data_IF_145610466750
#
_entry.id   IF_145610466750
#
_cell.length_a   1.000
_cell.length_b   1.000
_cell.length_c   1.000
_cell.angle_alpha   90.00
_cell.angle_beta   90.00
_cell.angle_gamma   90.00
#
_symmetry.space_group_name_H-M   'P 1'
#
loop_
_entity.id
_entity.type
_entity.pdbx_description
1 polymer ?
#
# COMPACT_ATOMS: atom_id res chain seq x y z
N UNK A 1 13.12 4.69 -3.09
CA UNK A 1 11.61 4.64 -3.69
C UNK A 1 11.20 3.35 -4.94
N UNK A 2 9.92 3.49 -4.19
CA UNK A 2 9.33 1.21 -4.76
C UNK A 2 9.62 1.32 -6.38
N UNK A 3 9.57 2.21 -7.01
CA UNK A 3 9.89 2.48 -8.67
C UNK A 3 11.71 1.82 -8.72
N UNK A 4 11.96 2.17 -7.74
CA UNK A 4 13.70 1.97 -8.18
C UNK A 4 14.33 0.44 -7.77
N UNK A 5 13.39 -0.42 -6.49
CA UNK A 5 13.56 -1.41 -5.87
C UNK A 5 12.63 -2.76 -6.34
N UNK A 6 11.88 -2.54 -7.43
CA UNK A 6 11.07 -3.21 -8.23
C UNK A 6 11.74 -4.25 -8.45
N UNK A 7 11.36 -5.68 -7.98
CA UNK A 7 12.01 -7.14 -8.58
C UNK A 7 11.18 -7.84 -9.90
N UNK A 8 9.96 -7.04 -9.42
CA UNK A 8 8.98 -7.06 -10.43
C UNK A 8 8.59 -6.36 -11.81
N UNK A 9 8.07 -6.60 -12.74
CA UNK A 9 8.07 -5.42 -13.98
C UNK A 9 6.41 -4.83 -13.42
N UNK A 10 7.07 -3.49 -13.35
CA UNK A 10 6.15 -2.48 -12.90
C UNK A 10 4.81 -2.12 -14.15
N UNK A 11 5.11 -2.57 -15.09
CA UNK A 11 3.95 -3.11 -16.71
C UNK A 11 2.55 -3.42 -16.07
N UNK A 12 1.48 -2.93 -16.36
CA UNK A 12 0.31 -3.83 -16.18
C UNK A 12 0.06 -3.75 -14.21
N UNK A 13 0.80 -3.13 -13.19
CA UNK A 13 1.00 -3.28 -11.76
C UNK A 13 -0.48 -1.62 -11.54
N UNK A 14 -1.21 -2.07 -10.65
CA UNK A 14 -2.39 -0.93 -10.28
C UNK A 14 -1.15 -0.38 -8.94
N UNK A 15 -1.50 0.92 -8.94
CA UNK A 15 -0.82 2.16 -8.16
C UNK A 15 -2.27 2.36 -7.89
N UNK A 16 -2.51 2.00 -6.13
CA UNK A 16 -3.58 2.45 -5.28
C UNK A 16 -3.03 3.67 -4.56
N UNK A 17 -3.70 5.04 -4.18
CA UNK A 17 -3.82 5.76 -3.40
C UNK A 17 -5.34 6.75 -3.09
N UNK A 18 -4.78 7.33 -1.87
CA UNK A 18 -6.02 8.60 -1.88
C UNK A 18 -6.21 9.66 -2.89
N UNK A 19 -6.72 10.67 -2.52
CA UNK A 19 -7.13 12.09 -2.92
C UNK A 19 -5.72 13.74 -2.67
N UNK A 20 -5.13 12.64 -1.97
CA UNK A 20 -4.32 13.71 -1.37
C UNK A 20 -3.23 14.72 -2.77
N UNK A 21 -3.21 15.94 -2.51
CA UNK A 21 -2.83 16.70 -3.45
C UNK A 21 -1.59 16.41 -4.12
N UNK A 22 -0.77 15.18 -2.85
CA UNK A 22 0.56 15.27 -3.49
C UNK A 22 0.59 13.55 -4.95
N UNK A 23 -0.72 13.43 -4.85
CA UNK A 23 -0.83 11.87 -5.85
C UNK A 23 -1.49 12.42 -7.14
N UNK A 24 -2.33 13.40 -6.54
CA UNK A 24 -3.25 14.27 -7.93
C UNK A 24 -1.91 15.23 -9.06
N UNK A 25 -1.32 15.21 -8.27
CA UNK A 25 -0.06 16.05 -9.09
C UNK A 25 0.33 15.88 -10.50
N UNK A 26 0.28 16.33 -11.13
CA UNK A 26 0.44 15.92 -12.92
C UNK A 26 2.07 15.36 -13.07
N UNK A 27 3.18 15.37 -12.25
CA UNK A 27 4.65 15.12 -12.45
C UNK A 27 4.18 13.81 -11.45
N UNK A 28 3.62 13.83 -10.56
CA UNK A 28 3.17 12.06 -9.89
C UNK A 28 3.10 11.02 -10.82
N UNK A 29 1.82 11.70 -11.40
CA UNK A 29 0.77 11.01 -12.71
C UNK A 29 1.29 10.09 -13.45
N UNK A 30 2.16 11.18 -14.12
CA UNK A 30 3.08 11.00 -15.36
C UNK A 30 4.30 10.60 -15.66
N UNK A 31 4.51 10.43 -14.19
CA UNK A 31 5.75 9.91 -13.30
C UNK A 31 5.22 8.28 -13.30
N UNK A 32 3.76 7.69 -12.62
CA UNK A 32 3.60 6.43 -13.06
C UNK A 32 3.17 5.68 -14.24
N UNK A 33 2.55 6.73 -15.38
CA UNK A 33 2.34 6.16 -16.35
C UNK A 33 3.24 5.92 -17.13
N UNK A 34 4.34 6.66 -16.93
CA UNK A 34 5.69 6.29 -17.94
C UNK A 34 6.61 4.97 -17.53
N UNK A 35 5.89 4.23 -16.62
CA UNK A 35 6.58 2.95 -16.08
C UNK A 35 5.66 2.14 -16.47
N UNK A 36 4.22 2.37 -17.12
CA UNK A 36 3.29 1.29 -17.72
C UNK A 36 2.08 0.85 -16.31
N UNK A 37 2.64 1.77 -15.21
CA UNK A 37 1.09 1.33 -14.33
C UNK A 37 0.17 2.19 -14.14
N UNK A 38 -1.14 1.34 -14.01
CA UNK A 38 -2.25 1.61 -13.98
C UNK A 38 -2.50 2.43 -12.75
N UNK A 39 -3.62 3.92 -12.52
CA UNK A 39 -3.50 4.39 -11.12
C UNK A 39 -5.01 4.12 -10.82
N UNK A 40 -5.31 3.77 -9.31
CA UNK A 40 -6.82 4.02 -8.81
C UNK A 40 -6.44 4.83 -7.72
N UNK A 41 -7.41 5.74 -7.85
CA UNK A 41 -7.73 6.71 -6.29
C UNK A 41 -9.13 6.19 -5.72
N UNK A 42 -9.11 6.78 -4.94
CA UNK A 42 -10.30 6.70 -4.19
C UNK A 42 -11.41 7.39 -4.40
N UNK A 43 -12.49 7.33 -4.39
CA UNK A 43 -13.26 8.01 -5.05
C UNK A 43 -14.59 8.36 -4.40
N UNK A 44 -14.78 8.30 -3.16
CA UNK A 44 -15.31 8.99 -2.16
C UNK A 44 -14.20 8.92 -0.97
N UNK A 45 -14.70 9.96 -0.10
CA UNK A 45 -13.81 9.72 1.14
C UNK A 45 -14.45 8.35 2.15
N UNK A 46 -14.71 7.22 1.02
CA UNK A 46 -15.01 5.94 2.41
C UNK A 46 -13.27 5.24 3.28
N UNK A 47 -13.61 5.32 4.40
CA UNK A 47 -12.69 5.18 5.33
C UNK A 47 -12.06 4.02 4.76
N UNK A 48 -12.82 2.60 3.50
CA UNK A 48 -12.79 1.42 3.52
C UNK A 48 -11.35 1.30 2.57
N UNK A 49 -11.39 2.47 1.16
CA UNK A 49 -10.19 2.52 0.20
C UNK A 49 -8.92 2.60 0.92
N UNK A 50 -8.82 3.24 1.65
CA UNK A 50 -7.55 3.72 2.68
C UNK A 50 -7.19 2.70 3.52
N UNK A 51 -8.46 1.76 4.50
CA UNK A 51 -7.83 0.75 5.24
C UNK A 51 -6.45 0.27 5.58
N UNK A 52 -6.07 -0.05 4.29
CA UNK A 52 -4.91 -1.34 4.58
C UNK A 52 -3.80 -0.50 4.66
N UNK A 53 -3.48 1.07 4.03
CA UNK A 53 -2.46 1.74 4.16
C UNK A 53 -2.64 2.48 5.83
N UNK A 54 -3.67 2.80 6.10
CA UNK A 54 -3.64 3.16 7.25
C UNK A 54 -3.65 2.16 8.59
N UNK A 55 -4.15 0.93 8.40
CA UNK A 55 -4.15 -0.35 9.43
C UNK A 55 -2.46 -0.27 9.96
N UNK A 56 -1.76 -0.15 8.21
CA UNK A 56 -0.19 -0.31 7.91
C UNK A 56 0.78 0.58 9.33
N UNK A 57 0.21 2.04 8.82
CA UNK A 57 0.29 3.06 9.37
C UNK A 57 0.49 3.20 10.70
N UNK A 58 -0.70 2.35 11.78
CA UNK A 58 -1.21 2.42 12.50
C UNK A 58 -0.23 1.29 13.46
N UNK A 59 0.12 0.47 12.68
CA UNK A 59 0.76 -0.36 13.31
C UNK A 59 2.58 -0.11 13.77
N UNK A 60 2.93 0.36 12.09
CA UNK A 60 4.31 1.12 12.47
C UNK A 60 4.30 1.67 13.31
N UNK A 61 3.24 3.22 14.07
CA UNK A 61 3.36 4.51 14.74
C UNK A 61 2.99 3.69 16.03
N UNK A 62 1.60 3.22 15.86
CA UNK A 62 1.34 2.97 17.78
C UNK A 62 1.52 1.61 18.13
N UNK A 63 2.47 0.82 17.32
CA UNK A 63 2.75 -0.47 17.97
C UNK A 63 4.39 -0.79 18.02
N UNK A 64 4.88 -0.48 17.01
CA UNK A 64 6.10 -0.86 16.67
C UNK A 64 7.01 0.63 17.32
N UNK A 65 6.63 1.76 17.35
CA UNK A 65 7.07 3.62 17.28
C UNK A 65 6.86 3.89 19.03
N UNK A 66 5.89 3.01 19.08
CA UNK A 66 5.13 3.43 20.54
C UNK A 66 6.27 3.78 21.57
N UNK A 67 5.94 5.21 21.86
CA UNK A 67 6.99 5.51 23.13
C UNK A 67 8.39 6.26 23.14
N UNK A 68 8.76 5.84 21.67
CA UNK A 68 10.02 6.32 20.56
C UNK A 68 9.57 8.02 20.47
N UNK A 69 10.56 8.51 20.95
CA UNK A 69 10.86 9.91 20.85
C UNK A 69 12.26 10.23 20.28
N UNK A 70 12.18 10.55 19.30
CA UNK A 70 13.95 10.62 18.16
C UNK A 70 14.19 12.44 18.28
N UNK A 71 14.95 12.11 18.92
CA UNK A 71 15.41 13.99 19.00
C UNK A 71 16.30 14.69 17.56
N UNK A 72 16.33 13.94 16.58
CA UNK A 72 16.12 14.46 15.41
C UNK A 72 15.68 13.92 14.32
N UNK A 73 15.89 14.18 13.20
CA UNK A 73 15.18 13.40 11.80
C UNK A 73 15.93 11.89 11.56
N UNK A 74 17.35 12.40 11.50
CA UNK A 74 18.32 10.91 11.47
C UNK A 74 18.09 9.51 12.36
N UNK A 75 17.85 10.13 13.69
CA UNK A 75 17.26 9.28 14.67
C UNK A 75 16.12 8.55 14.08
N UNK A 76 14.77 9.44 13.76
CA UNK A 76 13.96 8.92 13.02
C UNK A 76 14.04 7.99 12.11
N UNK A 77 14.70 8.36 11.06
CA UNK A 77 14.54 7.49 10.07
C UNK A 77 15.35 5.83 10.18
N UNK A 78 16.28 6.33 11.40
CA UNK A 78 16.98 4.89 12.27
C UNK A 78 15.62 3.85 12.76
N UNK A 79 14.96 4.60 13.56
CA UNK A 79 14.15 4.21 14.47
C UNK A 79 12.14 3.65 13.36
N UNK A 80 12.27 4.12 12.85
CA UNK A 80 11.18 3.94 11.59
C UNK A 80 12.15 2.62 10.34
N UNK A 81 13.63 3.15 9.90
CA UNK A 81 13.56 1.45 9.01
C UNK A 81 13.93 0.51 10.31
N UNK A 82 14.15 0.20 11.34
CA UNK A 82 13.85 -1.28 12.13
C UNK A 82 12.53 -1.38 12.46
N UNK A 83 11.77 -0.53 12.68
CA UNK A 83 9.99 -0.89 12.32
C UNK A 83 9.32 -1.16 10.92
N UNK A 84 10.19 -0.76 9.78
CA UNK A 84 10.02 -1.81 9.09
C UNK A 84 10.49 -3.13 8.84
N UNK A 85 11.69 -3.30 8.97
CA UNK A 85 12.04 -4.42 9.40
C UNK A 85 11.43 -5.14 10.17
N UNK A 86 11.42 -4.57 11.04
CA UNK A 86 10.39 -6.10 12.07
C UNK A 86 9.54 -6.46 11.70
N UNK A 87 8.62 -5.35 11.12
CA UNK A 87 7.37 -5.51 10.29
C UNK A 87 7.26 -6.73 9.40
N UNK A 88 8.51 -6.75 8.24
CA UNK A 88 8.84 -7.02 6.91
C UNK A 88 9.26 -8.47 7.21
N UNK A 89 10.16 -8.87 8.63
CA UNK A 89 10.96 -9.60 8.13
C UNK A 89 10.97 -10.68 9.49
N UNK A 90 10.45 -10.35 10.63
CA UNK A 90 10.57 -10.98 12.12
C UNK A 90 8.61 -11.36 12.33
N UNK A 91 7.95 -10.34 12.03
CA UNK A 91 6.24 -10.00 12.40
C UNK A 91 5.33 -11.62 11.83
N UNK A 92 5.46 -12.17 12.11
CA UNK A 92 4.23 -13.11 11.57
C UNK A 92 2.45 -13.01 11.28
N UNK A 93 2.19 -12.66 10.41
CA UNK A 93 1.56 -12.61 10.07
C UNK A 93 -0.17 -14.13 9.77
N UNK A 94 -0.96 -13.98 10.82
CA UNK A 94 -2.03 -14.86 10.40
C UNK A 94 -2.58 -15.06 8.88
N UNK A 95 -2.87 -13.69 8.16
CA UNK A 95 -3.37 -13.49 6.70
C UNK A 95 -2.29 -14.08 5.66
N UNK A 96 -0.96 -14.70 6.18
CA UNK A 96 -0.20 -15.21 4.81
C UNK A 96 0.27 -16.61 6.09
N UNK A 97 -0.61 -17.14 6.52
CA UNK A 97 -0.06 -18.38 7.41
C UNK A 97 1.04 -18.57 8.21
N UNK A 98 1.09 -17.37 8.61
CA UNK A 98 1.89 -17.33 10.00
C UNK A 98 3.04 -17.19 9.50
N UNK A 99 3.23 -16.44 8.28
CA UNK A 99 4.63 -16.01 7.70
C UNK A 99 4.78 -14.63 7.65
N UNK A 100 6.27 -14.24 7.62
CA UNK A 100 6.48 -13.17 7.73
C UNK A 100 6.35 -12.18 6.38
N UNK A 101 6.00 -10.67 6.03
CA UNK A 101 5.42 -10.39 4.82
C UNK A 101 6.99 -10.82 3.81
N UNK A 102 8.20 -10.36 4.10
CA UNK A 102 9.30 -10.81 3.34
C UNK A 102 9.33 -12.30 2.08
N UNK A 103 8.72 -13.20 3.48
CA UNK A 103 8.72 -14.50 2.58
C UNK A 103 7.44 -15.28 1.97
N UNK A 104 6.56 -14.13 2.44
CA UNK A 104 5.12 -14.28 1.63
C UNK A 104 5.47 -13.80 0.19
N UNK A 105 6.18 -12.92 0.12
CA UNK A 105 6.52 -12.10 -1.17
C UNK A 105 6.95 -12.54 -2.18
N UNK A 106 7.94 -13.90 -1.80
CA UNK A 106 9.16 -14.76 -2.57
C UNK A 106 8.37 -15.64 -2.91
N UNK A 107 6.97 -15.98 -2.78
CA UNK A 107 6.33 -17.14 -2.66
C UNK A 107 5.43 -16.93 -4.19
N UNK A 108 5.57 -17.76 -5.53
CA UNK A 108 4.78 -17.84 -6.63
C UNK A 108 3.19 -18.26 -6.89
N UNK A 109 2.62 -18.66 -5.24
CA UNK A 109 1.34 -19.10 -5.67
C UNK A 109 0.69 -18.21 -4.96
N UNK A 110 -0.60 -18.10 -4.94
CA UNK A 110 -1.35 -17.69 -4.15
C UNK A 110 -2.01 -18.26 -2.76
N UNK A 111 -1.66 -17.30 -1.77
CA UNK A 111 -1.99 -17.63 -0.25
C UNK A 111 -3.37 -17.78 -0.13
N UNK A 112 -3.74 -19.06 0.73
CA UNK A 112 -5.20 -19.31 1.08
C UNK A 112 -5.66 -17.72 1.74
N UNK A 113 -6.71 -17.30 1.47
CA UNK A 113 -7.74 -16.94 2.57
C UNK A 113 -8.04 -17.10 3.69
N UNK A 114 -7.77 -16.97 4.44
CA UNK A 114 -8.06 -16.85 6.00
C UNK A 114 -8.90 -16.26 6.71
N UNK A 115 -9.26 -15.12 6.02
CA UNK A 115 -10.58 -14.79 6.89
C UNK A 115 -11.69 -14.34 5.71
N UNK A 116 -12.97 -14.83 6.85
CA UNK A 116 -14.48 -14.48 6.14
C UNK A 116 -14.53 -13.11 5.95
N UNK A 117 -14.98 -12.62 4.71
CA UNK A 117 -15.50 -11.89 4.49
C UNK A 117 -17.21 -11.75 4.63
N UNK A 118 -17.46 -10.72 5.63
CA UNK A 118 -18.86 -10.58 6.55
C UNK A 118 -20.12 -9.98 5.88
N UNK A 119 -19.53 -9.63 4.44
CA UNK A 119 -20.11 -8.48 3.48
C UNK A 119 -20.38 -9.41 2.31
N UNK A 120 -22.24 -9.86 2.29
CA UNK A 120 -23.21 -10.67 1.10
C UNK A 120 -22.38 -9.62 -0.16
N UNK A 121 -22.49 -8.42 -0.39
CA UNK A 121 -22.03 -7.55 -1.35
C UNK A 121 -20.42 -7.46 -1.41
N UNK A 122 -19.54 -8.58 -2.52
CA UNK A 122 -18.08 -8.05 -2.94
C UNK A 122 -18.46 -6.63 -3.73
N UNK A 123 -17.71 -5.42 -3.09
CA UNK A 123 -17.91 -4.49 -4.01
C UNK A 123 -17.33 -4.49 -5.21
N UNK A 124 -18.02 -5.01 -6.05
CA UNK A 124 -16.94 -5.73 -7.29
C UNK A 124 -16.54 -4.72 -8.18
N UNK A 125 -17.27 -3.54 -7.76
CA UNK A 125 -16.43 -2.13 -8.28
C UNK A 125 -15.08 -1.82 -8.11
N UNK A 126 -14.79 -2.38 -6.41
CA UNK A 126 -13.07 -2.39 -6.39
C UNK A 126 -12.22 -3.32 -6.89
N UNK A 127 -12.90 -4.76 -6.96
CA UNK A 127 -12.09 -5.47 -7.46
C UNK A 127 -12.34 -5.63 -8.77
N UNK A 128 -12.82 -4.90 -9.70
CA UNK A 128 -12.82 -4.72 -10.68
C UNK A 128 -11.38 -4.48 -11.64
N UNK A 129 -10.74 -4.93 -12.62
CA UNK A 129 -9.83 -4.74 -12.95
C UNK A 129 -9.91 -3.39 -13.77
N UNK A 130 -10.74 -2.63 -13.78
CA UNK A 130 -11.39 -1.76 -14.86
C UNK A 130 -11.45 -0.03 -14.33
N UNK A 131 -11.45 -0.22 -12.80
CA UNK A 131 -11.78 0.97 -12.21
C UNK A 131 -10.07 1.77 -12.28
N UNK A 132 -9.68 2.08 -13.74
CA UNK A 132 -8.82 3.44 -14.38
C UNK A 132 -9.91 4.38 -14.71
N UNK A 133 -10.87 4.54 -14.13
CA UNK A 133 -11.87 6.03 -14.59
C UNK A 133 -10.48 6.72 -13.56
N UNK A 134 -9.64 7.50 -14.29
CA UNK A 134 -9.35 8.75 -14.28
C UNK A 134 -10.54 9.43 -14.71
N UNK A 135 -11.04 10.00 -13.56
CA UNK A 135 -12.35 11.62 -13.61
C UNK A 135 -11.25 12.22 -14.50
N UNK A 136 -11.34 12.78 -15.71
CA UNK A 136 -11.30 13.55 -16.54
C UNK A 136 -11.01 15.09 -15.70
N UNK A 137 -10.02 15.66 -15.38
CA UNK A 137 -9.95 16.36 -15.22
C UNK A 137 -8.24 17.14 -15.86
N UNK A 138 -9.02 17.00 -17.03
CA UNK A 138 -7.94 17.74 -18.40
C UNK A 138 -7.62 19.23 -17.92
N UNK A 139 -7.38 19.66 -16.40
CA UNK A 139 -7.65 20.88 -16.43
C UNK A 139 -6.53 21.17 -15.21
N UNK A 140 -5.54 20.80 -14.94
CA UNK A 140 -4.16 21.36 -13.71
C UNK A 140 -2.73 20.92 -14.56
#
# INVERSE_FOLDING_TARGET
MALKGSRHALQGQIHHSDRGSQYCYARYVNRLRSHGMRISMTQSGDPRDNAVAERLNGILKNELMEGLAPANFTQGMEMLEEAVRIYNEERLHMSIDLQVPAKAHELDHRLPRRWKSYYAHVNLEQDQPEIATLTQDQHL
#
